data_IF_532870956220
#
_entry.id   IF_532870956220
#
_cell.length_a   1.000
_cell.length_b   1.000
_cell.length_c   1.000
_cell.angle_alpha   90.00
_cell.angle_beta   90.00
_cell.angle_gamma   90.00
#
_symmetry.space_group_name_H-M   'P 1'
#
loop_
_entity.id
_entity.type
_entity.pdbx_description
1 polymer ?
#
# COMPACT_ATOMS: atom_id res chain seq x y z
N UNK A 1 7.37 8.41 6.67
CA UNK A 1 6.69 7.66 7.80
C UNK A 1 5.33 7.73 7.89
N UNK A 2 5.16 8.97 8.93
CA UNK A 2 3.41 9.32 8.70
C UNK A 2 3.30 9.60 7.36
N UNK A 3 3.99 10.25 6.31
CA UNK A 3 3.16 10.80 4.85
C UNK A 3 2.71 9.81 4.58
N UNK A 4 3.18 7.94 4.49
CA UNK A 4 1.98 6.99 4.30
C UNK A 4 0.74 6.95 4.56
N UNK A 5 0.32 7.54 5.67
CA UNK A 5 -1.17 7.66 6.67
C UNK A 5 -1.71 8.60 5.59
N UNK A 6 -0.91 9.22 5.27
CA UNK A 6 -1.78 10.59 4.49
C UNK A 6 -2.10 10.11 3.16
N UNK A 7 -1.17 9.58 2.49
CA UNK A 7 -1.15 9.11 0.92
C UNK A 7 -2.03 8.09 0.84
N UNK A 8 -2.66 6.94 1.72
CA UNK A 8 -3.29 6.08 1.38
C UNK A 8 -4.76 6.61 1.95
N UNK A 9 -5.10 7.73 2.94
CA UNK A 9 -6.76 8.07 3.43
C UNK A 9 -6.78 9.14 2.02
N UNK A 10 -5.81 9.53 1.43
CA UNK A 10 -6.39 10.41 0.35
C UNK A 10 -6.67 10.04 -0.83
N UNK A 11 -5.75 8.39 -1.36
CA UNK A 11 -5.99 7.44 -1.96
C UNK A 11 -7.65 6.71 -2.24
N UNK A 12 -7.99 6.54 -0.70
CA UNK A 12 -9.46 6.06 -0.56
C UNK A 12 -10.55 7.03 -0.36
N UNK A 13 -10.07 8.54 -0.64
CA UNK A 13 -11.02 9.23 -0.94
C UNK A 13 -11.72 9.59 -2.41
N UNK A 14 -10.79 9.25 -2.85
CA UNK A 14 -10.70 9.38 -4.14
C UNK A 14 -11.62 8.07 -5.29
N UNK A 15 -11.75 7.12 -4.67
CA UNK A 15 -12.27 5.61 -4.59
C UNK A 15 -13.65 5.67 -4.45
N UNK A 16 -14.67 5.48 -5.08
CA UNK A 16 -15.83 5.07 -4.92
C UNK A 16 -16.03 3.78 -4.29
N UNK A 17 -17.31 3.25 -3.75
CA UNK A 17 -17.63 1.98 -3.11
C UNK A 17 -16.24 1.19 -2.13
N UNK A 18 -15.40 2.25 -1.84
CA UNK A 18 -14.29 1.83 -0.82
C UNK A 18 -14.22 2.49 0.38
N UNK A 19 -14.36 2.07 1.46
CA UNK A 19 -14.11 2.51 2.81
C UNK A 19 -12.83 2.47 3.66
N UNK A 20 -12.09 2.85 4.00
CA UNK A 20 -10.69 2.49 4.86
C UNK A 20 -11.48 2.60 6.17
N UNK A 21 -10.71 1.56 6.88
CA UNK A 21 -11.18 1.22 8.03
C UNK A 21 -9.29 1.58 8.95
N UNK A 22 -8.83 1.11 8.98
CA UNK A 22 -7.20 1.38 8.88
C UNK A 22 -5.98 1.15 8.64
N UNK A 23 -4.51 1.65 8.74
CA UNK A 23 -3.62 1.85 8.15
C UNK A 23 -2.56 1.90 9.44
N UNK A 24 -1.83 0.74 9.50
CA UNK A 24 -1.21 0.69 10.23
C UNK A 24 0.57 -0.21 9.71
N UNK A 25 1.29 0.74 10.73
CA UNK A 25 2.65 0.39 10.10
C UNK A 25 2.91 -0.80 11.20
N UNK A 26 2.67 -2.28 10.65
CA UNK A 26 2.82 -3.22 11.05
C UNK A 26 3.60 -4.05 11.90
N UNK A 27 4.83 -3.92 11.19
CA UNK A 27 6.11 -4.78 11.56
C UNK A 27 7.18 -4.09 10.25
N UNK A 28 8.40 -4.57 10.82
CA UNK A 28 9.62 -4.62 10.19
C UNK A 28 9.27 -5.51 9.46
N UNK A 29 9.67 -6.26 8.25
CA UNK A 29 9.75 -7.23 7.73
C UNK A 29 11.59 -7.28 7.82
N UNK A 30 11.83 -8.80 6.67
CA UNK A 30 13.14 -9.01 6.24
C UNK A 30 14.12 -8.09 5.91
N UNK A 31 13.24 -7.56 5.30
CA UNK A 31 13.67 -6.23 4.10
C UNK A 31 12.75 -4.90 3.82
N UNK A 32 11.57 -4.85 4.84
CA UNK A 32 10.65 -4.26 3.80
C UNK A 32 10.23 -2.98 5.62
N UNK A 33 9.73 -2.37 5.32
CA UNK A 33 8.24 -1.82 6.31
C UNK A 33 7.36 -2.10 5.97
N UNK A 34 6.57 -2.79 6.71
CA UNK A 34 5.10 -3.49 6.31
C UNK A 34 3.83 -3.36 6.79
N UNK A 35 2.94 -2.14 5.79
CA UNK A 35 1.78 -1.54 6.15
C UNK A 35 1.15 -2.67 5.89
N UNK A 36 -0.15 -2.70 6.91
CA UNK A 36 -1.80 -3.43 6.29
C UNK A 36 -2.32 -1.92 6.33
N UNK A 37 -3.25 -2.42 5.31
CA UNK A 37 -4.26 -1.69 4.87
C UNK A 37 -5.89 -2.36 5.35
N UNK A 38 -6.72 -2.08 6.03
CA UNK A 38 -7.92 -2.74 5.90
C UNK A 38 -8.97 -2.31 5.45
N UNK A 39 -9.73 -2.25 4.74
CA UNK A 39 -11.24 -1.86 3.99
C UNK A 39 -12.20 -2.49 3.74
N UNK A 40 -13.30 -1.74 3.52
CA UNK A 40 -14.64 -2.41 2.91
C UNK A 40 -14.82 -2.05 1.56
N UNK A 41 -15.18 -2.97 0.55
CA UNK A 41 -15.67 -2.88 -0.73
C UNK A 41 -17.43 -2.83 -0.02
N UNK A 42 -17.83 -1.70 -1.03
CA UNK A 42 -19.67 -1.68 -0.93
C UNK A 42 -20.26 -2.48 -2.25
N UNK A 43 -21.26 -4.20 -1.60
CA UNK A 43 -21.36 -4.64 -2.91
C UNK A 43 -20.71 -6.17 -2.49
N UNK A 44 -21.22 -7.27 -3.18
CA UNK A 44 -21.08 -8.74 -3.03
C UNK A 44 -20.58 -9.11 -4.55
N UNK A 45 -20.27 -8.67 -5.30
CA UNK A 45 -19.56 -9.13 -6.66
C UNK A 45 -18.34 -9.10 -6.94
N UNK A 46 -17.93 -10.11 -7.04
CA UNK A 46 -16.47 -10.44 -6.83
C UNK A 46 -15.51 -9.46 -7.81
N UNK A 47 -16.10 -9.70 -8.94
CA UNK A 47 -15.39 -8.38 -10.33
C UNK A 47 -15.24 -7.19 -9.67
N UNK A 48 -16.16 -6.57 -8.97
CA UNK A 48 -16.36 -5.16 -8.37
C UNK A 48 -15.06 -4.96 -7.38
N UNK A 49 -14.84 -5.95 -6.90
CA UNK A 49 -14.05 -6.20 -5.34
C UNK A 49 -12.50 -5.99 -6.35
N UNK A 50 -12.24 -6.74 -7.20
CA UNK A 50 -10.97 -6.93 -8.04
C UNK A 50 -10.58 -5.61 -8.61
N UNK A 51 -12.09 -5.08 -9.34
CA UNK A 51 -11.41 -3.93 -10.03
C UNK A 51 -11.35 -2.52 -8.84
N UNK A 52 -11.91 -2.53 -7.79
CA UNK A 52 -11.78 -1.44 -7.04
C UNK A 52 -9.98 -1.44 -6.07
N UNK A 53 -10.29 -3.12 -6.14
CA UNK A 53 -8.40 -3.56 -5.37
C UNK A 53 -7.33 -3.07 -6.09
N UNK A 54 -7.41 -3.49 -7.81
CA UNK A 54 -6.75 -2.78 -8.84
C UNK A 54 -6.70 -1.33 -8.80
N UNK A 55 -7.68 -0.71 -8.72
CA UNK A 55 -7.59 0.73 -8.81
C UNK A 55 -6.95 1.33 -7.83
N UNK A 56 -7.00 0.71 -6.00
CA UNK A 56 -6.33 1.54 -4.87
C UNK A 56 -5.39 0.83 -5.34
N UNK A 57 -4.72 -0.10 -5.68
CA UNK A 57 -2.93 -0.41 -5.86
C UNK A 57 -1.98 0.50 -6.97
N UNK A 58 -3.25 0.48 -8.10
CA UNK A 58 -2.24 1.41 -9.09
C UNK A 58 -2.07 2.62 -8.73
N UNK A 59 -3.47 3.53 -7.90
CA UNK A 59 -3.24 4.81 -7.36
C UNK A 59 -1.89 4.73 -6.19
N UNK A 60 -2.22 4.26 -5.34
CA UNK A 60 -1.04 3.47 -4.06
C UNK A 60 0.31 3.66 -5.31
N UNK A 61 0.91 3.01 -6.09
CA UNK A 61 2.24 3.09 -6.73
C UNK A 61 2.36 4.31 -7.57
N UNK A 62 1.38 4.64 -8.82
CA UNK A 62 1.61 6.48 -8.91
C UNK A 62 2.36 7.48 -8.10
N UNK A 63 1.30 7.36 -6.79
CA UNK A 63 1.76 8.31 -6.14
C UNK A 63 2.91 8.38 -5.33
N UNK A 64 3.49 6.65 -4.89
CA UNK A 64 4.19 6.18 -4.29
C UNK A 64 5.57 7.07 -5.46
N UNK A 65 5.65 6.50 -6.76
CA UNK A 65 7.09 6.75 -7.61
C UNK A 65 6.73 7.71 -7.57
N UNK A 66 5.79 8.87 -8.03
CA UNK A 66 6.13 10.27 -7.75
C UNK A 66 6.61 11.54 -6.57
N UNK A 67 6.34 10.47 -5.52
CA UNK A 67 6.97 10.99 -4.16
C UNK A 67 8.25 9.96 -4.05
N UNK A 68 9.27 9.27 -4.85
CA UNK A 68 10.15 9.25 -4.71
C UNK A 68 9.96 7.86 -3.63
N UNK A 69 9.00 7.14 -3.13
CA UNK A 69 8.93 6.26 -2.25
C UNK A 69 9.04 4.80 -3.26
N UNK A 70 10.12 3.87 -2.41
CA UNK A 70 10.69 2.81 -3.37
C UNK A 70 9.84 1.71 -2.76
N UNK A 71 9.39 0.39 -3.24
CA UNK A 71 9.00 -0.77 -2.90
C UNK A 71 10.06 -1.56 -2.53
N UNK A 72 9.37 -2.13 -1.08
CA UNK A 72 10.82 -2.70 -1.09
C UNK A 72 10.92 -3.94 -1.56
N UNK A 73 12.25 -4.74 -2.08
CA UNK A 73 12.66 -5.75 -2.84
C UNK A 73 13.61 -6.30 -2.11
N UNK A 74 13.77 -7.87 -2.01
CA UNK A 74 14.44 -8.65 -1.14
C UNK A 74 16.44 -8.03 -1.18
N UNK A 75 16.28 -7.80 -0.31
CA UNK A 75 17.73 -7.18 -0.41
C UNK A 75 18.65 -7.88 0.28
N UNK A 76 20.43 -8.27 0.16
CA UNK A 76 20.88 -9.07 0.82
C UNK A 76 22.45 -8.57 0.99
N UNK A 77 23.31 -7.83 2.01
CA UNK A 77 24.54 -7.51 1.89
C UNK A 77 25.34 -8.10 2.19
N UNK A 78 26.19 -8.62 1.07
CA UNK A 78 27.52 -9.26 1.06
C UNK A 78 28.59 -8.71 1.40
N UNK A 79 28.65 -9.43 2.78
CA UNK A 79 30.35 -8.63 3.19
C UNK A 79 31.50 -9.89 2.53
N UNK A 80 32.60 -9.60 1.38
CA UNK A 80 33.46 -9.82 1.41
C UNK A 80 34.57 -10.15 2.16
N UNK A 81 34.71 -10.76 2.98
CA UNK A 81 36.18 -11.11 3.74
C UNK A 81 37.43 -11.47 2.17
N UNK A 82 38.42 -10.77 2.33
CA UNK A 82 39.50 -11.25 1.83
C UNK A 82 40.56 -12.17 2.83
#
# INVERSE_FOLDING_TARGET
LEKILLIIKGVFESIKDAKLDRVHFAKYGAFSLDYEIVYFVMGNEYIKYMDIQQEINLRIYEIFAQEGIEFAYPTQTVILNK
#
